data_IF_384888644345
#
_entry.id   IF_384888644345
#
_cell.length_a   1.000
_cell.length_b   1.000
_cell.length_c   1.000
_cell.angle_alpha   90.00
_cell.angle_beta   90.00
_cell.angle_gamma   90.00
#
_symmetry.space_group_name_H-M   'P 1'
#
loop_
_entity.id
_entity.type
_entity.pdbx_description
1 polymer ?
#
# COMPACT_ATOMS: atom_id res chain seq x y z
N UNK A 1 10.26 8.85 10.71
CA UNK A 1 8.78 7.62 11.05
C UNK A 1 9.14 6.65 10.60
N UNK A 2 9.43 5.66 10.98
CA UNK A 2 10.19 4.03 10.55
C UNK A 2 9.29 3.70 9.37
N UNK A 3 9.95 3.36 8.56
CA UNK A 3 9.95 2.56 7.10
C UNK A 3 8.51 1.26 7.23
N UNK A 4 8.37 0.53 8.29
CA UNK A 4 6.81 -0.01 8.34
C UNK A 4 5.55 0.40 8.52
N UNK A 5 6.19 1.87 9.63
CA UNK A 5 4.65 2.67 9.54
C UNK A 5 3.99 2.98 8.55
N UNK A 6 4.68 3.77 7.61
CA UNK A 6 4.34 3.89 6.21
C UNK A 6 3.84 2.40 5.29
N UNK A 7 4.12 2.11 5.59
CA UNK A 7 4.12 0.81 4.42
C UNK A 7 2.70 0.17 5.05
N UNK A 8 2.81 0.03 6.32
CA UNK A 8 1.02 0.12 6.67
C UNK A 8 -0.25 0.82 7.07
N UNK A 9 0.14 2.05 6.48
CA UNK A 9 -0.75 3.21 6.66
C UNK A 9 -1.03 2.84 5.02
N UNK A 10 -0.03 2.77 4.45
CA UNK A 10 -0.64 2.17 2.98
C UNK A 10 -1.32 1.22 2.81
N UNK A 11 -1.15 0.29 3.40
CA UNK A 11 -2.43 -1.08 3.48
C UNK A 11 -3.63 -0.59 3.84
N UNK A 12 -3.40 0.10 5.00
CA UNK A 12 -4.69 0.47 5.56
C UNK A 12 -5.56 1.54 4.95
N UNK A 13 -4.93 2.60 4.31
CA UNK A 13 -5.89 3.44 3.47
C UNK A 13 -5.95 2.88 2.31
N UNK A 14 -5.48 2.01 1.70
CA UNK A 14 -5.68 1.47 0.09
C UNK A 14 -6.88 0.23 0.59
N UNK A 15 -7.08 -0.73 2.01
CA UNK A 15 -7.67 -1.21 1.95
C UNK A 15 -9.36 -0.57 2.37
N UNK A 16 -9.29 0.75 3.49
CA UNK A 16 -10.17 1.48 3.47
C UNK A 16 -11.10 1.99 1.95
N UNK A 17 -10.02 2.52 1.02
CA UNK A 17 -10.69 2.75 -0.67
C UNK A 17 -11.08 1.97 -1.49
N UNK A 18 -10.79 0.22 -1.34
CA UNK A 18 -11.45 -0.57 -1.28
C UNK A 18 -13.11 -0.72 -0.88
N UNK A 19 -12.81 -0.87 0.38
CA UNK A 19 -13.86 -1.01 1.20
C UNK A 19 -15.09 -0.11 0.52
N UNK A 20 -14.72 1.54 0.58
CA UNK A 20 -15.65 2.24 0.21
C UNK A 20 -16.65 1.89 -0.93
N UNK A 21 -16.11 1.02 -2.39
CA UNK A 21 -16.41 0.33 -3.02
C UNK A 21 -18.22 -0.30 -3.09
N UNK A 22 -17.80 -1.31 -2.07
CA UNK A 22 -19.36 -1.67 -1.72
C UNK A 22 -20.32 -0.95 -1.46
N UNK A 23 -20.01 -0.06 -1.22
CA UNK A 23 -21.30 1.43 -0.94
C UNK A 23 -21.99 2.26 -2.04
N UNK A 24 -22.73 1.96 -2.46
CA UNK A 24 -23.13 2.39 -3.44
C UNK A 24 -23.81 4.21 -3.06
N UNK A 25 -22.89 4.79 -2.27
CA UNK A 25 -23.04 6.73 -2.36
C UNK A 25 -21.87 7.66 -3.04
N UNK A 26 -21.89 8.46 -3.73
CA UNK A 26 -21.66 8.95 -4.34
C UNK A 26 -19.87 9.88 -3.82
N UNK A 27 -20.34 10.12 -2.26
CA UNK A 27 -19.81 10.85 -1.70
C UNK A 27 -19.00 9.95 -0.81
N UNK A 28 -19.09 8.83 -0.83
CA UNK A 28 -18.42 7.70 -0.32
C UNK A 28 -17.22 7.45 -1.03
N UNK A 29 -17.90 6.66 -2.28
CA UNK A 29 -16.81 6.57 -3.74
C UNK A 29 -15.63 7.77 -4.46
N UNK A 30 -16.24 9.08 -3.71
CA UNK A 30 -15.13 10.03 -3.88
C UNK A 30 -13.90 9.86 -2.87
N UNK A 31 -14.50 10.03 -1.74
CA UNK A 31 -13.38 9.63 -0.31
C UNK A 31 -13.03 8.30 -0.55
N UNK A 32 -13.21 7.58 -0.76
CA UNK A 32 -12.67 6.41 -1.27
C UNK A 32 -11.29 6.73 -2.45
N UNK A 33 -11.66 7.56 -3.67
CA UNK A 33 -10.73 8.09 -4.51
C UNK A 33 -9.32 8.75 -4.21
N UNK A 34 -9.68 9.69 -3.36
CA UNK A 34 -8.44 10.59 -2.43
C UNK A 34 -8.10 9.96 -1.86
N UNK A 35 -8.64 8.98 -0.61
CA UNK A 35 -7.53 8.04 0.04
C UNK A 35 -6.91 7.15 -0.55
N UNK A 36 -7.22 6.48 -1.96
CA UNK A 36 -6.84 5.54 -2.63
C UNK A 36 -5.39 6.60 -3.30
N UNK A 37 -5.72 7.48 -3.98
CA UNK A 37 -4.71 8.95 -4.36
C UNK A 37 -3.77 9.11 -3.17
N UNK A 38 -3.83 9.11 -2.32
CA UNK A 38 -2.97 9.69 -1.27
C UNK A 38 -1.91 8.25 -0.93
N UNK A 39 -2.81 7.14 -0.89
CA UNK A 39 -2.11 5.88 -0.63
C UNK A 39 -1.45 5.80 -1.78
N UNK A 40 -1.33 5.41 -2.70
CA UNK A 40 -0.11 5.65 -3.97
C UNK A 40 0.63 6.18 -3.93
N UNK A 41 0.32 7.94 -3.59
CA UNK A 41 1.42 8.62 -3.55
C UNK A 41 2.34 8.10 -2.32
N UNK A 42 1.98 7.60 -1.24
CA UNK A 42 2.67 7.03 -0.27
C UNK A 42 3.77 5.77 -0.48
N UNK A 43 3.02 5.14 -1.68
CA UNK A 43 3.83 3.58 -2.30
C UNK A 43 4.85 4.47 -2.95
N UNK A 44 4.53 5.04 -3.80
CA UNK A 44 6.29 5.46 -4.50
C UNK A 44 7.02 6.45 -3.98
N UNK A 45 6.69 7.60 -3.24
CA UNK A 45 7.61 8.45 -2.23
C UNK A 45 7.93 7.58 -1.60
N UNK A 46 7.22 7.31 -0.32
CA UNK A 46 7.98 6.51 0.86
C UNK A 46 9.67 5.68 0.62
N UNK A 47 9.00 4.64 -0.68
CA UNK A 47 9.67 3.63 -0.75
C UNK A 47 10.94 4.20 -1.67
N UNK A 48 10.75 5.20 -2.14
CA UNK A 48 11.99 5.76 -3.37
C UNK A 48 12.85 6.25 -2.46
N UNK A 49 12.29 7.33 -0.98
CA UNK A 49 12.87 8.18 -0.13
C UNK A 49 14.10 7.03 0.41
N UNK A 50 13.30 5.89 1.45
CA UNK A 50 13.48 5.23 2.03
C UNK A 50 14.95 4.20 1.45
N UNK A 51 14.72 3.57 -0.56
CA UNK A 51 15.59 2.88 -1.09
C UNK A 51 16.98 3.87 -1.11
N UNK A 52 17.35 5.02 -1.15
CA UNK A 52 17.83 5.96 -1.63
C UNK A 52 18.82 6.44 -0.18
N UNK A 53 17.78 6.68 0.98
CA UNK A 53 18.51 6.48 2.17
C UNK A 53 19.05 5.27 2.49
N UNK A 54 18.53 3.93 2.22
CA UNK A 54 19.33 2.57 2.54
C UNK A 54 20.18 2.48 1.93
N UNK A 55 20.48 2.73 0.81
CA UNK A 55 21.05 2.81 -0.63
C UNK A 55 22.93 3.42 -0.06
N UNK A 56 22.37 4.70 0.12
CA UNK A 56 23.46 5.86 1.20
C UNK A 56 24.08 4.87 2.74
N UNK A 57 23.57 4.73 3.52
CA UNK A 57 23.42 3.82 4.45
C UNK A 57 24.63 2.68 4.49
N UNK A 58 24.02 1.69 3.14
CA UNK A 58 25.39 0.64 2.74
C UNK A 58 26.33 0.94 2.05
N UNK A 59 26.63 2.48 1.64
CA UNK A 59 27.74 2.72 0.90
C UNK A 59 27.55 2.11 -0.61
N UNK A 60 26.52 1.92 -1.08
CA UNK A 60 26.46 1.01 -2.44
C UNK A 60 26.29 2.20 -3.84
N UNK A 61 27.05 1.43 -4.74
CA UNK A 61 27.70 2.38 -5.65
C UNK A 61 26.20 3.00 -6.45
N UNK A 62 26.00 4.27 -7.38
CA UNK A 62 25.34 4.99 -8.06
C UNK A 62 24.38 3.80 -9.20
N UNK A 63 25.40 3.24 -9.63
CA UNK A 63 24.69 2.65 -10.66
C UNK A 63 23.67 1.60 -10.15
N UNK A 64 23.87 0.63 -9.08
CA UNK A 64 23.35 -0.26 -8.44
C UNK A 64 21.48 0.54 -7.58
N UNK A 65 21.86 1.47 -7.54
CA UNK A 65 20.35 2.24 -7.31
C UNK A 65 19.54 2.50 -8.34
N UNK A 66 20.23 2.86 -9.58
CA UNK A 66 19.46 3.20 -10.81
C UNK A 66 19.12 1.98 -11.30
N UNK A 67 19.71 0.51 -11.36
CA UNK A 67 19.35 -0.88 -11.72
C UNK A 67 17.96 -0.81 -11.00
N UNK A 68 17.91 -0.96 -10.18
CA UNK A 68 17.46 -1.39 -8.78
C UNK A 68 15.93 -0.64 -9.47
N UNK A 69 15.43 1.02 -9.23
CA UNK A 69 14.41 1.37 -9.39
C UNK A 69 13.81 0.93 -11.12
N UNK A 70 15.13 0.79 -11.77
CA UNK A 70 14.68 0.39 -13.08
C UNK A 70 14.25 -1.52 -13.25
N UNK A 71 14.56 -1.86 -12.37
CA UNK A 71 13.87 -3.66 -12.50
C UNK A 71 12.48 -3.23 -11.52
N UNK A 72 12.38 -2.54 -10.69
CA UNK A 72 11.24 -2.05 -9.65
C UNK A 72 10.24 -1.58 -10.61
N UNK A 73 10.73 -0.52 -11.75
CA UNK A 73 9.27 -0.40 -12.69
C UNK A 73 9.10 -1.46 -13.80
N UNK A 74 10.29 -1.93 -14.09
CA UNK A 74 9.66 -3.38 -15.08
C UNK A 74 9.01 -4.50 -14.17
N UNK A 75 9.40 -5.04 -13.24
CA UNK A 75 8.35 -5.31 -12.26
C UNK A 75 6.79 -5.14 -11.96
N UNK A 76 6.94 -3.58 -11.53
CA UNK A 76 5.42 -3.01 -11.79
C UNK A 76 4.48 -3.19 -12.61
N UNK A 77 5.37 -3.36 -14.11
CA UNK A 77 4.52 -3.27 -14.94
C UNK A 77 4.34 -5.03 -15.30
N UNK A 78 5.27 -5.80 -15.13
CA UNK A 78 4.70 -7.16 -15.30
C UNK A 78 3.27 -7.52 -14.20
N UNK A 79 3.61 -6.79 -13.07
CA UNK A 79 2.83 -7.40 -11.98
C UNK A 79 1.13 -6.64 -12.68
N UNK A 80 0.99 -5.26 -13.11
CA UNK A 80 0.30 -4.96 -13.49
C UNK A 80 -0.52 -5.73 -14.94
N UNK A 81 0.12 -6.25 -15.87
CA UNK A 81 -0.66 -7.24 -16.99
C UNK A 81 -1.19 -8.16 -16.18
N UNK A 82 -0.59 -9.03 -15.02
CA UNK A 82 -0.59 -9.94 -14.20
C UNK A 82 -1.89 -9.75 -13.54
N UNK A 83 -2.08 -8.66 -12.81
CA UNK A 83 -3.52 -8.09 -11.87
C UNK A 83 -4.46 -7.51 -12.84
N UNK A 84 -4.35 -7.30 -14.42
CA UNK A 84 -5.87 -7.19 -15.09
C UNK A 84 -5.97 -8.41 -15.42
N UNK A 85 -5.23 -9.43 -15.61
CA UNK A 85 -6.31 -10.90 -16.56
C UNK A 85 -6.54 -11.41 -14.42
N UNK A 86 -5.82 -11.30 -13.37
CA UNK A 86 -6.79 -11.79 -12.33
C UNK A 86 -8.02 -10.87 -12.13
N UNK A 87 -7.92 -9.57 -12.31
CA UNK A 87 -9.04 -8.66 -12.31
C UNK A 87 -10.11 -9.07 -12.91
N UNK A 88 -10.12 -9.23 -14.06
CA UNK A 88 -10.88 -9.79 -15.01
C UNK A 88 -11.37 -10.72 -14.85
N UNK A 89 -10.68 -12.23 -14.38
CA UNK A 89 -11.08 -13.35 -13.80
C UNK A 89 -11.52 -13.39 -12.60
N UNK A 90 -11.77 -12.26 -12.10
CA UNK A 90 -12.47 -12.23 -10.35
C UNK A 90 -13.80 -11.44 -10.97
N UNK A 91 -13.78 -10.31 -11.58
CA UNK A 91 -15.18 -10.00 -12.02
C UNK A 91 -15.83 -11.17 -12.64
N UNK A 92 -15.25 -12.17 -13.54
CA UNK A 92 -16.39 -12.84 -14.12
C UNK A 92 -16.91 -14.23 -13.39
N UNK A 93 -16.06 -14.52 -12.30
CA UNK A 93 -16.08 -15.31 -11.50
C UNK A 93 -17.84 -15.17 -10.84
N UNK A 94 -18.50 -14.44 -10.17
CA UNK A 94 -19.21 -14.31 -9.77
C UNK A 94 -20.55 -13.01 -10.60
N UNK A 95 -21.48 -13.38 -10.26
CA UNK A 95 -22.39 -12.13 -11.40
C UNK A 95 -22.59 -11.13 -9.47
N UNK A 96 -22.92 -9.84 -9.90
CA UNK A 96 -22.93 -8.89 -9.05
C UNK A 96 -24.51 -9.75 -8.27
N UNK A 97 -24.26 -9.59 -7.30
CA UNK A 97 -25.32 -10.41 -6.41
C UNK A 97 -25.69 -8.85 -4.91
N UNK A 98 -26.70 -8.90 -4.99
CA UNK A 98 -27.52 -7.82 -4.01
C UNK A 98 -27.42 -8.20 -2.72
N UNK A 99 -26.30 -7.69 -1.60
CA UNK A 99 -26.37 -8.60 -0.43
C UNK A 99 -27.88 -8.72 0.45
N UNK A 100 -28.86 -7.43 -0.10
CA UNK A 100 -30.21 -7.66 0.73
C UNK A 100 -30.77 -6.64 -0.50
N UNK A 101 -32.31 -6.73 -0.74
CA UNK A 101 -32.89 -5.72 -1.71
C UNK A 101 -33.30 -4.84 -1.53
N UNK A 102 -33.31 -4.46 0.00
CA UNK A 102 -32.97 -3.33 0.48
C UNK A 102 -31.44 -1.97 0.97
N UNK A 103 -30.60 -2.92 0.33
CA UNK A 103 -29.11 -2.69 1.34
C UNK A 103 -28.34 -1.74 -0.30
N UNK A 104 -27.62 -0.89 0.39
CA UNK A 104 -26.84 -0.03 0.03
C UNK A 104 -25.64 -1.18 -0.71
N UNK A 105 -25.60 -2.19 0.01
CA UNK A 105 -24.02 -3.16 -0.06
C UNK A 105 -24.25 -4.22 -0.98
N UNK A 106 -23.62 -3.93 -1.71
CA UNK A 106 -23.08 -4.96 -3.38
C UNK A 106 -22.05 -6.02 -2.97
N UNK A 107 -21.70 -6.87 -3.85
CA UNK A 107 -21.17 -8.13 -3.68
C UNK A 107 -21.17 -8.70 -4.88
N UNK A 108 -20.17 -9.60 -4.64
CA UNK A 108 -19.92 -10.18 -6.40
C UNK A 108 -19.35 -9.33 -7.75
N UNK A 109 -19.88 -9.42 -8.81
CA UNK A 109 -19.25 -8.64 -9.85
C UNK A 109 -17.84 -8.02 -10.19
N UNK A 110 -18.37 -6.59 -9.76
CA UNK A 110 -16.99 -5.60 -10.28
C UNK A 110 -16.45 -5.13 -9.20
N UNK A 111 -17.06 -5.54 -7.52
CA UNK A 111 -16.30 -5.27 -6.60
C UNK A 111 -15.51 -6.89 -6.12
N UNK A 112 -15.95 -8.40 -7.06
CA UNK A 112 -14.58 -8.78 -6.51
C UNK A 112 -13.31 -8.57 -6.58
N UNK A 113 -13.05 -7.71 -7.53
CA UNK A 113 -11.11 -7.48 -8.06
C UNK A 113 -10.73 -6.33 -6.62
N UNK A 114 -11.78 -5.79 -6.57
CA UNK A 114 -11.41 -5.41 -5.25
C UNK A 114 -11.37 -6.04 -3.82
N UNK A 115 -11.87 -6.69 -3.57
CA UNK A 115 -11.54 -8.00 -2.35
C UNK A 115 -10.45 -9.00 -2.24
N UNK A 116 -9.85 -9.43 -4.36
CA UNK A 116 -8.47 -9.63 -4.34
C UNK A 116 -7.56 -9.07 -4.03
N UNK A 117 -7.86 -7.38 -4.02
CA UNK A 117 -6.81 -6.73 -3.56
C UNK A 117 -6.62 -5.94 -2.33
N UNK A 118 -8.17 -6.35 -1.23
CA UNK A 118 -8.02 -6.52 0.19
C UNK A 118 -7.11 -7.83 0.50
N UNK A 119 -7.16 -8.90 0.02
CA UNK A 119 -6.70 -10.26 0.23
C UNK A 119 -4.77 -9.82 0.37
N UNK A 120 -4.79 -9.75 -1.35
CA UNK A 120 -2.91 -9.43 -1.13
C UNK A 120 -2.60 -8.16 -0.38
N UNK A 121 -3.43 -7.14 -0.20
CA UNK A 121 -2.59 -5.89 0.89
C UNK A 121 -2.96 -6.45 2.41
N UNK A 122 -3.81 -7.43 3.18
CA UNK A 122 -3.57 -8.10 4.14
C UNK A 122 -2.45 -9.50 3.66
N UNK A 123 -2.04 -9.80 2.81
CA UNK A 123 -1.12 -10.95 2.94
C UNK A 123 0.19 -9.74 2.79
N UNK A 124 0.49 -8.65 2.00
CA UNK A 124 1.15 -8.07 2.16
C UNK A 124 2.29 -7.55 3.68
N UNK A 125 0.47 -7.37 4.24
CA UNK A 125 0.93 -6.53 5.55
C UNK A 125 1.57 -7.64 6.48
N UNK A 126 0.78 -8.41 6.75
CA UNK A 126 1.40 -10.07 7.64
C UNK A 126 2.85 -10.28 7.32
N UNK A 127 3.37 -10.25 5.79
CA UNK A 127 4.62 -10.70 5.56
C UNK A 127 5.69 -9.48 5.85
N UNK A 128 5.42 -8.46 6.12
CA UNK A 128 5.72 -7.18 6.44
C UNK A 128 6.11 -7.11 7.98
N UNK A 129 4.78 -8.00 8.75
CA UNK A 129 4.87 -7.67 10.21
C UNK A 129 5.90 -8.95 10.75
N UNK A 130 6.00 -9.65 9.80
CA UNK A 130 7.06 -10.98 10.25
C UNK A 130 8.08 -10.87 9.80
N UNK A 131 8.74 -9.74 8.57
CA UNK A 131 9.85 -10.13 7.74
C UNK A 131 10.42 -8.62 8.28
N UNK A 132 10.06 -7.52 8.81
CA UNK A 132 10.51 -6.07 9.08
C UNK A 132 10.56 -5.96 11.04
N UNK A 133 11.32 -6.49 11.22
CA UNK A 133 11.75 -5.75 12.49
C UNK A 133 11.98 -4.27 12.79
N UNK A 134 11.30 -4.00 14.03
CA UNK A 134 10.80 -2.29 13.63
C UNK A 134 11.66 -1.62 14.54
N UNK A 135 12.53 -1.21 13.33
CA UNK A 135 13.61 -0.07 13.67
C UNK A 135 12.99 1.13 14.35
N UNK A 136 12.73 1.52 15.80
CA UNK A 136 12.41 2.56 16.46
C UNK A 136 13.79 3.61 16.03
N UNK A 137 14.22 4.72 15.00
CA UNK A 137 15.10 5.25 15.05
C UNK A 137 15.70 5.58 16.37
N UNK A 138 16.82 5.40 16.95
CA UNK A 138 17.13 5.90 18.35
C UNK A 138 16.58 7.11 18.71
N UNK A 139 15.86 7.33 19.33
CA UNK A 139 15.40 8.53 20.42
C UNK A 139 17.21 9.00 20.47
N UNK A 140 17.37 10.06 20.46
CA UNK A 140 18.64 10.62 20.68
C UNK A 140 18.31 11.41 22.12
N UNK A 141 18.60 10.31 22.86
CA UNK A 141 19.70 11.35 23.72
C UNK A 141 19.72 12.35 24.07
N UNK A 142 19.30 13.48 23.58
CA UNK A 142 20.21 14.99 23.72
C UNK A 142 20.25 15.07 25.09
N UNK A 143 21.60 14.67 25.18
CA UNK A 143 21.74 15.36 26.73
C UNK A 143 22.27 16.64 27.44
N UNK A 144 21.14 16.07 28.62
CA UNK A 144 21.13 17.92 29.47
C UNK A 144 22.55 17.85 29.83
N UNK A 145 23.18 18.43 28.52
CA UNK A 145 24.96 18.95 29.37
C UNK A 145 24.21 20.35 30.13
N UNK A 146 23.37 20.73 30.58
CA UNK A 146 23.16 21.99 31.57
C UNK A 146 23.22 21.78 32.66
N UNK A 147 24.88 22.24 33.12
CA UNK A 147 25.01 22.87 34.85
C UNK A 147 26.33 23.65 34.05
N UNK A 148 25.96 25.01 34.24
CA UNK A 148 26.44 25.65 34.84
C UNK A 148 26.80 26.25 36.42
N UNK A 149 28.56 25.59 36.25
CA UNK A 149 29.12 26.43 37.73
C UNK A 149 30.87 26.28 37.04
#
# INVERSE_FOLDING_TARGET
>A
MGRRRFASLYCVLYAVSCMTKHYSSFYVLMFGRITGGVATSLLFSVFDSWMVAEHHRRDFSPELLGRTFSLAVFGNSAVAIMAGEVGQLAADMKELTLVRPDSFLHYGGYCSPFDVAIGFLALSLAIMFMTWSENYGQKSESSSGGSLV
#
